data_IF_740528772410
#
_entry.id   IF_740528772410
#
_cell.length_a   1.000
_cell.length_b   1.000
_cell.length_c   1.000
_cell.angle_alpha   90.00
_cell.angle_beta   90.00
_cell.angle_gamma   90.00
#
_symmetry.space_group_name_H-M   'P 1'
#
loop_
_entity.id
_entity.type
_entity.pdbx_description
1 polymer ?
#
# COMPACT_ATOMS: atom_id res chain seq x y z
N UNK A 1 -19.28 -3.50 4.60
CA UNK A 1 -18.11 -4.23 3.87
C UNK A 1 -16.58 -4.14 4.71
N UNK A 2 -15.83 -5.45 4.41
CA UNK A 2 -14.64 -5.21 5.13
C UNK A 2 -13.68 -4.55 4.34
N UNK A 3 -12.01 -3.88 5.36
CA UNK A 3 -10.96 -3.26 4.95
C UNK A 3 -10.57 -3.73 3.68
N UNK A 4 -10.54 -5.58 3.58
CA UNK A 4 -9.95 -6.19 2.45
C UNK A 4 -11.05 -6.12 1.31
N UNK A 5 -12.03 -6.43 1.08
CA UNK A 5 -13.09 -6.31 0.40
C UNK A 5 -12.69 -4.80 -0.67
N UNK A 6 -12.74 -3.38 0.25
CA UNK A 6 -12.60 -2.25 -0.42
C UNK A 6 -11.51 -2.22 -1.04
N UNK A 7 -10.16 -2.69 -0.34
CA UNK A 7 -9.07 -3.25 -1.21
C UNK A 7 -9.18 -3.32 -2.17
N UNK A 8 -9.89 -4.72 -2.96
CA UNK A 8 -9.92 -5.58 -4.23
C UNK A 8 -10.84 -4.53 -4.96
N UNK A 9 -12.09 -3.98 -4.35
CA UNK A 9 -12.97 -3.35 -5.37
C UNK A 9 -12.17 -2.22 -5.65
N UNK A 10 -11.60 -1.48 -5.13
CA UNK A 10 -10.37 -0.45 -5.33
C UNK A 10 -9.51 -0.61 -6.71
N UNK A 11 -9.07 -2.06 -6.55
CA UNK A 11 -8.34 -2.50 -7.42
C UNK A 11 -8.91 -2.91 -8.62
N UNK A 12 -10.19 -3.49 -8.85
CA UNK A 12 -11.26 -3.53 -9.37
C UNK A 12 -11.63 -2.69 -10.43
N UNK A 13 -11.95 -1.66 -9.98
CA UNK A 13 -12.04 -0.20 -9.76
C UNK A 13 -11.32 0.49 -11.21
N UNK A 14 -9.94 0.83 -10.62
CA UNK A 14 -8.86 1.17 -11.14
C UNK A 14 -8.98 0.52 -12.40
N UNK A 15 -8.59 -1.13 -12.54
CA UNK A 15 -8.72 -1.82 -13.89
C UNK A 15 -9.76 -1.42 -14.99
N UNK A 16 -10.58 -1.25 -14.57
CA UNK A 16 -11.85 -0.91 -15.39
C UNK A 16 -12.20 0.20 -15.84
N UNK A 17 -11.67 1.39 -14.77
CA UNK A 17 -11.72 2.70 -15.36
C UNK A 17 -10.36 2.73 -16.54
N UNK A 18 -9.08 1.95 -16.25
CA UNK A 18 -8.26 1.83 -17.39
C UNK A 18 -8.95 1.32 -19.15
N UNK A 19 -9.00 0.07 -18.48
CA UNK A 19 -9.95 -0.67 -20.25
C UNK A 19 -10.60 0.65 -20.71
N UNK A 20 -11.54 0.83 -20.08
CA UNK A 20 -12.70 1.88 -20.45
C UNK A 20 -12.08 3.37 -20.79
N UNK A 21 -11.29 4.30 -20.46
CA UNK A 21 -10.87 5.36 -20.55
C UNK A 21 -9.34 5.00 -21.60
N UNK A 22 -8.40 4.23 -21.25
CA UNK A 22 -7.20 3.72 -22.14
C UNK A 22 -6.86 2.22 -23.49
N UNK A 23 -7.96 1.68 -23.03
CA UNK A 23 -8.06 0.23 -24.33
C UNK A 23 -7.02 -1.09 -23.05
N UNK A 24 -7.11 -1.63 -24.01
CA UNK A 24 -6.28 -2.99 -23.07
C UNK A 24 -4.85 -2.88 -23.51
N UNK A 25 -4.35 -2.44 -24.43
CA UNK A 25 -2.51 -2.40 -24.69
C UNK A 25 -2.32 -1.43 -23.74
N UNK A 26 -2.41 0.39 -23.75
CA UNK A 26 -2.29 1.28 -22.95
C UNK A 26 -2.45 0.86 -21.40
N UNK A 27 -3.86 -0.18 -21.45
CA UNK A 27 -3.51 -0.41 -19.89
C UNK A 27 -2.77 -1.39 -19.18
N UNK A 28 -2.71 -2.43 -20.44
CA UNK A 28 -1.19 -3.18 -19.62
C UNK A 28 0.26 -2.39 -19.53
N UNK A 29 0.44 -1.82 -20.67
CA UNK A 29 1.61 -0.65 -20.45
C UNK A 29 1.72 -0.01 -19.12
N UNK A 30 0.43 0.82 -19.09
CA UNK A 30 0.67 1.59 -17.67
C UNK A 30 1.33 0.35 -16.41
N UNK A 31 0.52 -0.75 -16.14
CA UNK A 31 0.70 -1.96 -15.31
C UNK A 31 2.27 -2.12 -15.59
N UNK A 32 2.61 -2.13 -16.11
CA UNK A 32 4.37 -2.84 -16.34
C UNK A 32 5.39 -2.13 -16.70
N UNK A 33 4.69 -0.82 -16.84
CA UNK A 33 5.70 0.70 -15.87
C UNK A 33 6.11 0.65 -14.99
N UNK A 34 4.86 0.37 -13.49
CA UNK A 34 5.32 -0.01 -12.56
C UNK A 34 6.13 -1.32 -12.09
N UNK A 35 6.66 -1.88 -12.86
CA UNK A 35 7.10 -3.36 -12.23
C UNK A 35 8.14 -3.68 -11.06
N UNK A 36 8.91 -1.96 -10.98
CA UNK A 36 10.21 -1.91 -9.80
C UNK A 36 9.22 -2.09 -8.46
N UNK A 37 7.83 -1.11 -8.58
CA UNK A 37 7.50 -1.21 -7.10
C UNK A 37 6.23 -2.48 -7.01
N UNK A 38 6.15 -3.01 -8.22
CA UNK A 38 5.51 -4.39 -7.80
C UNK A 38 6.90 -5.48 -7.49
N UNK A 39 7.69 -5.74 -7.98
CA UNK A 39 8.90 -6.46 -7.82
C UNK A 39 9.51 -5.94 -6.54
N UNK A 40 9.36 -4.97 -5.67
CA UNK A 40 9.79 -4.58 -4.49
C UNK A 40 8.68 -4.94 -3.09
N UNK A 41 7.07 -5.49 -3.77
CA UNK A 41 6.76 -6.03 -2.94
C UNK A 41 7.43 -7.33 -2.30
N UNK A 42 8.18 -7.94 -3.19
CA UNK A 42 8.61 -9.04 -3.08
C UNK A 42 9.58 -9.10 -1.68
N UNK A 43 10.45 -8.93 -2.10
CA UNK A 43 11.55 -8.41 -0.74
C UNK A 43 10.62 -7.79 0.91
N UNK A 44 10.00 -7.00 0.48
CA UNK A 44 8.91 -6.39 1.44
C UNK A 44 8.11 -7.50 2.54
N UNK A 45 7.92 -8.60 1.74
CA UNK A 45 6.71 -9.86 1.67
C UNK A 45 7.68 -10.31 2.56
N UNK A 46 8.78 -10.62 2.34
CA UNK A 46 9.85 -11.83 2.49
C UNK A 46 9.88 -11.09 4.20
N UNK A 47 10.33 -10.34 4.29
CA UNK A 47 10.85 -9.61 5.83
C UNK A 47 9.90 -9.66 6.42
N UNK A 48 8.47 -8.97 6.24
CA UNK A 48 7.31 -9.11 6.77
C UNK A 48 6.67 -10.78 7.63
N UNK A 49 7.05 -11.51 6.58
CA UNK A 49 6.68 -13.65 6.73
C UNK A 49 8.00 -13.37 8.08
N UNK A 50 9.27 -13.24 7.37
CA UNK A 50 10.24 -13.30 8.53
C UNK A 50 10.31 -12.86 9.69
N UNK A 51 10.05 -11.54 10.04
CA UNK A 51 9.77 -11.13 11.59
C UNK A 51 7.84 -11.71 12.26
N UNK A 52 7.14 -11.92 11.18
CA UNK A 52 5.98 -12.13 11.71
C UNK A 52 6.02 -13.80 12.38
N UNK A 53 6.80 -14.51 11.35
CA UNK A 53 7.52 -15.90 12.11
C UNK A 53 7.93 -16.14 13.42
N UNK A 54 8.89 -15.14 14.11
CA UNK A 54 9.76 -14.96 15.28
C UNK A 54 9.07 -14.68 15.82
N UNK A 55 8.04 -13.95 16.20
CA UNK A 55 7.02 -13.84 17.14
C UNK A 55 5.67 -14.41 17.07
N UNK A 56 5.89 -15.41 16.60
CA UNK A 56 4.55 -16.35 16.46
C UNK A 56 4.41 -17.20 17.72
N UNK A 57 3.06 -17.14 18.49
CA UNK A 57 2.83 -17.61 19.86
C UNK A 57 2.88 -16.89 20.80
N UNK A 58 3.38 -15.65 20.88
CA UNK A 58 3.60 -14.63 22.10
C UNK A 58 2.55 -13.39 21.60
N UNK A 59 2.55 -13.10 23.01
CA UNK A 59 1.85 -11.84 22.94
C UNK A 59 2.16 -10.64 21.99
N UNK A 60 1.47 -10.26 21.52
CA UNK A 60 1.53 -8.52 20.11
C UNK A 60 0.97 -7.42 20.73
N UNK A 61 1.61 -6.73 20.90
CA UNK A 61 1.52 -5.29 21.15
C UNK A 61 1.20 -4.62 19.79
N UNK A 62 -0.25 -3.68 19.62
CA UNK A 62 -0.26 -3.29 18.99
C UNK A 62 0.34 -1.58 18.70
N UNK A 63 1.64 -1.50 17.99
CA UNK A 63 2.48 -0.27 18.52
C UNK A 63 1.82 1.23 17.30
N UNK A 64 0.88 0.78 16.39
CA UNK A 64 0.31 1.41 15.63
C UNK A 64 -1.62 1.99 16.27
N UNK A 65 -1.80 1.37 16.91
CA UNK A 65 -2.93 1.63 17.80
C UNK A 65 -3.35 3.13 17.82
N UNK A 66 -2.41 3.90 17.91
CA UNK A 66 -2.92 5.31 17.83
C UNK A 66 -2.92 6.09 16.74
N UNK A 67 -2.41 5.26 15.69
CA UNK A 67 -2.04 6.01 14.36
C UNK A 67 -3.70 5.72 13.43
N UNK A 68 -4.53 7.13 13.90
CA UNK A 68 -5.86 7.29 13.78
C UNK A 68 -5.59 8.18 12.44
N UNK A 69 -5.41 7.36 11.31
CA UNK A 69 -4.75 8.24 10.10
C UNK A 69 -6.71 8.59 10.36
N UNK A 70 -6.72 9.91 10.11
CA UNK A 70 -8.22 10.20 9.77
C UNK A 70 -8.57 9.85 8.26
N UNK A 71 -9.66 9.47 8.53
CA UNK A 71 -10.48 9.09 6.67
C UNK A 71 -10.43 10.50 6.17
N UNK A 72 -10.72 11.88 6.98
CA UNK A 72 -10.60 13.59 6.37
C UNK A 72 -9.72 13.36 6.05
N UNK A 73 -8.43 13.17 6.70
CA UNK A 73 -6.67 13.48 6.57
C UNK A 73 -6.65 12.93 4.50
N UNK A 74 -6.56 11.57 5.16
CA UNK A 74 -6.77 10.54 3.65
C UNK A 74 -7.26 11.36 2.49
N UNK A 75 -8.52 11.71 2.34
CA UNK A 75 -9.73 12.09 1.60
C UNK A 75 -8.77 13.44 0.84
N UNK A 76 -8.35 14.68 2.07
CA UNK A 76 -8.09 15.78 1.89
C UNK A 76 -5.88 15.59 0.78
N UNK A 77 -5.29 14.52 1.59
CA UNK A 77 -4.16 14.32 0.91
C UNK A 77 -4.77 13.64 -0.56
N UNK A 78 -5.71 12.80 -0.52
CA UNK A 78 -6.08 12.32 -1.97
C UNK A 78 -6.14 13.61 -2.89
N UNK A 79 -7.30 14.72 -2.96
CA UNK A 79 -7.68 15.22 -3.80
C UNK A 79 -6.20 16.69 -3.78
N UNK A 80 -5.51 16.76 -2.98
CA UNK A 80 -4.29 17.71 -3.47
C UNK A 80 -3.77 16.59 -4.72
N UNK A 81 -3.26 15.44 -4.57
CA UNK A 81 -2.79 14.50 -5.41
C UNK A 81 -3.07 14.70 -6.47
N UNK A 82 -4.49 14.11 -6.89
CA UNK A 82 -5.41 14.49 -7.99
C UNK A 82 -5.08 16.00 -8.34
N UNK A 83 -4.71 16.66 -8.26
CA UNK A 83 -4.74 18.04 -8.48
C UNK A 83 -2.94 18.44 -8.88
N UNK A 84 -2.39 17.57 -8.21
CA UNK A 84 -1.22 17.47 -8.82
C UNK A 84 -0.76 17.22 -10.12
N UNK A 85 -1.63 15.83 -9.83
CA UNK A 85 -1.07 15.07 -10.71
C UNK A 85 -1.96 15.81 -12.48
N UNK A 86 -3.12 16.40 -12.50
CA UNK A 86 -3.79 17.11 -13.36
C UNK A 86 -2.94 17.96 -14.16
N UNK A 87 -1.91 18.93 -13.34
CA UNK A 87 -1.38 19.81 -13.81
C UNK A 87 0.22 19.14 -14.00
N UNK A 88 0.58 18.23 -13.81
CA UNK A 88 2.24 17.23 -14.13
C UNK A 88 1.93 16.30 -15.00
N UNK A 89 1.18 15.97 -15.16
CA UNK A 89 0.41 14.53 -16.68
C UNK A 89 -0.47 14.59 -16.93
N UNK A 90 -0.37 15.98 -18.13
CA UNK A 90 -0.81 15.56 -19.56
C UNK A 90 -2.87 15.89 -19.28
N UNK A 91 -2.97 16.46 -18.16
CA UNK A 91 -4.49 16.91 -17.58
C UNK A 91 -4.96 15.57 -17.23
N UNK A 92 -6.14 15.17 -17.20
CA UNK A 92 -7.12 13.87 -16.73
C UNK A 92 -6.84 12.68 -17.04
N UNK A 93 -5.89 12.67 -18.50
CA UNK A 93 -5.45 11.31 -18.77
C UNK A 93 -4.19 10.87 -17.62
N UNK A 94 -3.24 11.70 -17.59
CA UNK A 94 -2.07 11.44 -16.82
C UNK A 94 -2.53 11.31 -15.13
N UNK A 95 -3.21 12.23 -14.56
CA UNK A 95 -3.92 11.70 -13.28
C UNK A 95 -4.64 10.32 -13.43
N UNK A 96 -5.31 9.91 -14.01
CA UNK A 96 -6.02 8.81 -13.92
C UNK A 96 -5.24 7.76 -13.87
N UNK A 97 -3.99 7.77 -14.68
CA UNK A 97 -2.56 6.98 -15.18
C UNK A 97 -1.89 6.63 -13.87
N UNK A 98 -1.52 7.42 -12.70
CA UNK A 98 -1.11 7.61 -11.93
C UNK A 98 -1.78 6.84 -10.76
N UNK A 99 -3.18 6.12 -11.13
CA UNK A 99 -3.80 5.42 -9.76
C UNK A 99 -3.26 4.10 -9.94
N UNK A 100 -3.10 3.50 -10.55
CA UNK A 100 -2.28 2.12 -10.42
C UNK A 100 -1.26 2.79 -9.48
N UNK A 101 -0.04 3.47 -9.22
CA UNK A 101 0.68 3.79 -8.76
C UNK A 101 0.87 4.14 -7.00
N UNK A 102 -0.49 4.86 -6.72
CA UNK A 102 -0.95 4.97 -5.30
C UNK A 102 -1.52 3.67 -5.11
N UNK A 103 -2.45 2.88 -5.48
CA UNK A 103 -2.74 1.75 -5.44
C UNK A 103 -1.52 0.73 -4.71
N UNK A 104 -0.50 0.27 -5.30
CA UNK A 104 0.75 -0.26 -4.94
C UNK A 104 1.64 0.61 -3.88
N UNK A 105 1.77 1.73 -4.05
CA UNK A 105 2.37 2.71 -2.97
C UNK A 105 1.30 2.32 -1.84
N UNK A 106 0.08 2.37 -1.75
CA UNK A 106 -0.73 2.37 -0.82
C UNK A 106 -0.56 0.67 -0.08
N UNK A 107 -0.15 -0.07 -0.77
CA UNK A 107 0.33 -1.96 -0.34
C UNK A 107 1.79 -1.94 0.20
N UNK A 108 2.49 -1.16 -0.35
CA UNK A 108 3.87 -0.92 0.39
C UNK A 108 3.63 -0.16 1.26
N UNK A 109 3.02 0.71 1.67
CA UNK A 109 2.70 1.72 3.45
C UNK A 109 2.46 0.35 4.06
N UNK A 110 1.13 0.36 3.95
CA UNK A 110 0.70 -1.08 4.48
C UNK A 110 1.67 -2.48 5.33
N UNK A 111 2.12 -2.72 4.32
CA UNK A 111 3.19 -3.76 4.68
C UNK A 111 4.11 -3.80 5.18
N UNK A 112 5.01 -2.80 4.88
CA UNK A 112 5.70 -1.64 5.87
C UNK A 112 5.92 -1.19 7.20
N UNK A 113 4.32 -1.01 7.76
CA UNK A 113 3.82 -0.72 9.27
C UNK A 113 3.54 -1.79 9.59
N UNK A 114 2.76 -2.85 9.12
CA UNK A 114 2.70 -4.13 9.46
C UNK A 114 4.12 -4.90 10.00
N UNK A 115 5.23 -4.71 9.41
CA UNK A 115 6.90 -5.44 9.54
C UNK A 115 7.12 -4.63 10.53
N UNK A 116 7.07 -3.05 10.75
CA UNK A 116 7.48 -2.49 11.54
C UNK A 116 7.19 -2.89 12.80
N UNK A 117 5.46 -3.35 12.96
CA UNK A 117 4.78 -3.68 13.55
C UNK A 117 5.25 -4.90 14.58
N UNK A 118 5.31 -6.05 13.83
CA UNK A 118 6.10 -7.02 13.91
C UNK A 118 7.68 -7.04 14.86
N UNK A 119 8.42 -6.10 13.91
CA UNK A 119 9.76 -5.72 14.06
C UNK A 119 10.12 -5.23 15.46
N UNK A 120 9.07 -4.56 16.06
CA UNK A 120 9.32 -3.99 17.40
C UNK A 120 8.74 -4.97 18.56
N UNK A 121 7.55 -5.93 18.24
CA UNK A 121 7.40 -6.85 18.91
C UNK A 121 8.49 -7.96 19.69
N UNK A 122 9.33 -8.46 17.91
CA UNK A 122 11.02 -9.08 17.82
C UNK A 122 11.50 -8.41 18.86
N UNK A 123 11.95 -7.18 18.43
CA UNK A 123 12.81 -7.01 19.71
C UNK A 123 12.69 -6.72 21.15
N UNK A 124 11.10 -6.83 21.28
CA UNK A 124 11.00 -6.25 22.82
C UNK A 124 11.11 -8.13 23.32
N UNK A 125 10.30 -8.63 22.78
CA UNK A 125 10.92 -10.15 23.09
C UNK A 125 11.96 -10.78 23.09
N UNK A 126 12.78 -10.26 22.69
CA UNK A 126 14.19 -10.65 22.87
C UNK A 126 15.22 -9.59 23.71
N UNK A 127 14.51 -8.64 24.61
CA UNK A 127 15.45 -8.23 25.53
C UNK A 127 14.90 -8.60 26.90
N UNK A 128 13.33 -8.95 27.07
CA UNK A 128 12.56 -9.83 27.94
C UNK A 128 13.65 -11.41 28.20
N UNK A 129 14.05 -11.61 27.18
CA UNK A 129 14.51 -13.17 27.29
C UNK A 129 16.09 -12.96 27.89
N UNK A 130 16.62 -11.52 27.96
CA UNK A 130 17.82 -11.29 28.35
C UNK A 130 18.19 -10.96 29.25
N UNK A 131 17.17 -10.76 30.49
CA UNK A 131 17.09 -10.21 31.73
C UNK A 131 16.52 -11.27 32.71
#
# INVERSE_FOLDING_TARGET
>A
MSPRNLFVFSLITIISVYLYVFGQEKTIELIKEEYLFILALFPITLIFFYFKMKVKGKELIDFNKNNSFSLKNTIIFFLIFQVVDYISEDGFLGMISMWFLYWIMGLIALLIMETINYYRNYKLNHIEQNK
#
